data_IF_717008431582
#
_entry.id   IF_717008431582
#
_cell.length_a   1.000
_cell.length_b   1.000
_cell.length_c   1.000
_cell.angle_alpha   90.00
_cell.angle_beta   90.00
_cell.angle_gamma   90.00
#
_symmetry.space_group_name_H-M   'P 1'
#
loop_
_entity.id
_entity.type
_entity.pdbx_description
1 polymer ?
#
# COMPACT_ATOMS: atom_id res chain seq x y z
N UNK A 1 13.08 10.84 5.75
CA UNK A 1 13.45 9.67 4.71
C UNK A 1 15.20 9.45 5.60
N UNK A 2 15.51 8.01 5.21
CA UNK A 2 16.51 7.67 5.00
C UNK A 2 17.49 8.29 3.84
N UNK A 3 19.28 8.77 4.63
CA UNK A 3 19.97 9.43 4.02
C UNK A 3 20.10 9.02 2.84
N UNK A 4 20.24 7.65 2.31
CA UNK A 4 20.41 7.20 0.95
C UNK A 4 19.62 6.73 -0.24
N UNK A 5 18.14 6.90 0.45
CA UNK A 5 16.74 6.89 -0.24
C UNK A 5 17.55 7.63 -1.63
N UNK A 6 16.54 7.18 -2.88
CA UNK A 6 16.32 8.05 -4.12
C UNK A 6 14.71 8.18 -4.13
N UNK A 7 14.85 9.87 -4.27
CA UNK A 7 13.60 10.30 -4.18
C UNK A 7 13.12 10.45 -5.76
N UNK A 8 11.46 9.92 -5.90
CA UNK A 8 11.10 10.41 -7.55
C UNK A 8 9.89 10.92 -6.82
N UNK A 9 9.25 11.75 -8.06
CA UNK A 9 7.81 12.07 -8.20
C UNK A 9 7.16 10.82 -7.94
N UNK A 10 6.11 11.04 -7.80
CA UNK A 10 4.68 10.81 -8.51
C UNK A 10 3.59 11.05 -8.45
N UNK A 11 3.55 10.98 -9.65
CA UNK A 11 1.77 11.91 -10.42
C UNK A 11 1.03 11.12 -11.00
N UNK A 12 -0.29 11.74 -10.82
CA UNK A 12 -1.83 10.94 -11.78
C UNK A 12 -1.71 9.73 -11.33
N UNK A 13 -2.71 9.11 -11.56
CA UNK A 13 -3.33 7.74 -11.19
C UNK A 13 -2.71 7.06 -10.58
N UNK A 14 -2.36 6.54 -9.47
CA UNK A 14 -1.67 5.82 -9.05
C UNK A 14 -2.35 4.69 -8.34
N UNK A 15 -1.54 3.29 -8.31
CA UNK A 15 -2.38 1.73 -8.11
C UNK A 15 -1.99 1.67 -7.16
N UNK A 16 -2.54 1.69 -6.01
CA UNK A 16 -1.40 0.63 -4.55
C UNK A 16 -1.44 -0.87 -4.29
N UNK A 17 -2.87 -1.40 -5.15
CA UNK A 17 -2.66 -2.55 -5.85
C UNK A 17 -1.22 -2.88 -6.56
N UNK A 18 -1.11 -1.65 -7.59
CA UNK A 18 0.00 -1.82 -8.99
C UNK A 18 1.38 -1.80 -7.93
N UNK A 19 1.48 -0.74 -6.48
CA UNK A 19 2.77 -0.89 -5.93
C UNK A 19 2.92 -2.27 -5.35
N UNK A 20 1.91 -3.37 -4.78
CA UNK A 20 2.74 -4.89 -4.68
C UNK A 20 2.69 -5.39 -5.64
N UNK A 21 2.65 -5.13 -6.83
CA UNK A 21 2.93 -6.18 -8.13
C UNK A 21 2.36 -6.78 -8.87
N UNK A 22 0.64 -5.96 -8.93
CA UNK A 22 -0.62 -6.33 -9.38
C UNK A 22 -0.63 -5.42 -10.61
N UNK A 23 -0.96 -5.78 -11.80
CA UNK A 23 -1.02 -5.14 -12.95
C UNK A 23 -2.25 -4.32 -13.21
N UNK A 24 -2.67 -3.90 -14.07
CA UNK A 24 -4.02 -3.36 -14.34
C UNK A 24 -5.31 -4.27 -14.89
N UNK A 25 -5.98 -4.51 -14.08
CA UNK A 25 -6.94 -5.42 -14.16
C UNK A 25 -6.71 -6.85 -13.38
N UNK A 26 -6.54 -6.59 -11.98
CA UNK A 26 -6.39 -7.76 -10.98
C UNK A 26 -7.84 -7.74 -9.97
N UNK A 27 -7.91 -9.03 -9.46
CA UNK A 27 -8.96 -9.43 -8.80
C UNK A 27 -8.95 -8.87 -7.17
N UNK A 28 -9.60 -9.08 -6.83
CA UNK A 28 -9.98 -9.58 -5.15
C UNK A 28 -10.87 -10.70 -4.78
N UNK A 29 -10.61 -11.51 -4.08
CA UNK A 29 -11.57 -12.17 -3.48
C UNK A 29 -12.12 -12.22 -1.91
N UNK A 30 -13.31 -11.68 -1.93
CA UNK A 30 -14.36 -11.61 -2.84
C UNK A 30 -14.03 -9.97 -3.27
N UNK A 31 -14.41 -9.66 -4.06
CA UNK A 31 -14.48 -8.55 -5.33
C UNK A 31 -14.56 -7.13 -3.91
N UNK A 32 -15.61 -7.44 -3.12
CA UNK A 32 -16.10 -6.51 -2.10
C UNK A 32 -14.78 -5.81 -1.39
N UNK A 33 -13.73 -6.27 -1.20
CA UNK A 33 -12.98 -6.35 -0.52
C UNK A 33 -11.44 -5.28 -1.36
N UNK A 34 -11.78 -5.51 -2.80
CA UNK A 34 -10.70 -4.61 -3.39
C UNK A 34 -10.54 -3.32 -2.98
N UNK A 35 -11.51 -2.26 -2.91
CA UNK A 35 -11.12 -1.18 -2.32
C UNK A 35 -10.42 -0.62 -1.46
N UNK A 36 -10.28 -1.29 -0.49
CA UNK A 36 -9.47 -1.60 0.58
C UNK A 36 -8.08 -1.60 -0.25
N UNK A 37 -7.44 -2.33 -1.34
CA UNK A 37 -6.28 -2.60 -1.74
C UNK A 37 -6.16 -1.36 -2.54
N UNK A 38 -7.13 -0.46 -3.27
CA UNK A 38 -7.07 0.45 -4.07
C UNK A 38 -8.03 1.42 -3.86
N UNK A 39 -8.18 2.76 -3.10
CA UNK A 39 -9.11 3.07 -3.01
C UNK A 39 -9.39 4.12 -3.86
N UNK A 40 -8.37 4.60 -4.89
CA UNK A 40 -8.41 5.76 -5.60
C UNK A 40 -7.61 5.55 -6.99
N UNK A 41 -7.76 4.45 -7.10
CA UNK A 41 -6.66 4.31 -8.83
C UNK A 41 -7.15 4.92 -9.79
N UNK A 42 -7.78 5.64 -10.28
CA UNK A 42 -8.27 6.35 -10.78
C UNK A 42 -8.52 7.94 -10.67
N UNK A 43 -7.64 8.46 -9.64
CA UNK A 43 -7.94 10.05 -9.44
C UNK A 43 -6.61 10.44 -9.84
N UNK A 44 -6.92 11.09 -11.39
CA UNK A 44 -5.69 12.20 -11.68
C UNK A 44 -5.23 13.06 -11.11
N UNK A 45 -5.73 13.82 -10.25
CA UNK A 45 -5.41 14.46 -9.04
C UNK A 45 -4.24 13.95 -8.16
N UNK A 46 -4.13 12.59 -7.74
CA UNK A 46 -3.51 11.68 -7.30
C UNK A 46 -1.66 12.22 -6.93
N UNK A 47 -1.08 12.04 -6.05
CA UNK A 47 0.73 13.07 -6.12
C UNK A 47 0.92 11.97 -4.86
N UNK A 48 2.13 12.39 -4.76
CA UNK A 48 2.92 12.13 -3.78
C UNK A 48 4.13 11.93 -4.40
N UNK A 49 5.37 11.00 -3.27
CA UNK A 49 6.44 10.25 -4.20
C UNK A 49 6.92 9.50 -3.94
N UNK A 50 8.14 8.22 -4.32
CA UNK A 50 8.58 7.30 -4.00
C UNK A 50 9.91 7.35 -3.23
N UNK A 51 10.46 6.66 -2.67
CA UNK A 51 11.65 6.69 -2.42
C UNK A 51 12.48 5.47 -1.88
N UNK A 52 13.37 5.17 -2.65
CA UNK A 52 13.73 3.51 -2.98
C UNK A 52 15.69 3.56 -2.58
N UNK A 53 15.82 2.86 -1.26
CA UNK A 53 16.98 2.64 -0.80
C UNK A 53 17.04 1.55 -0.43
N UNK A 54 18.22 0.97 0.87
CA UNK A 54 18.24 -0.46 1.56
C UNK A 54 17.00 -0.35 2.07
N UNK A 55 16.60 -1.71 2.49
CA UNK A 55 15.53 -1.96 3.04
C UNK A 55 14.04 -1.84 2.16
N UNK A 56 13.73 -1.52 1.35
CA UNK A 56 12.88 -1.63 0.13
C UNK A 56 12.77 -0.38 -0.72
N UNK A 57 11.70 -0.03 -1.17
CA UNK A 57 10.96 0.87 -1.85
C UNK A 57 9.42 1.68 -1.07
N UNK A 58 9.63 2.85 -0.66
CA UNK A 58 8.73 3.53 -0.05
C UNK A 58 7.75 4.43 -1.03
N UNK A 59 6.47 4.55 -0.96
CA UNK A 59 5.48 5.00 -1.57
C UNK A 59 5.06 5.97 -0.52
N UNK A 60 4.45 7.15 -0.71
CA UNK A 60 3.59 8.15 -0.35
C UNK A 60 2.78 8.84 -1.10
N UNK A 61 1.61 8.49 -1.23
CA UNK A 61 0.71 8.99 -2.13
C UNK A 61 -0.60 9.45 -1.30
N UNK A 62 -1.26 10.75 -2.14
CA UNK A 62 -2.28 11.61 -1.62
C UNK A 62 -3.22 11.46 -2.35
N UNK A 63 -4.35 10.96 -2.93
CA UNK A 63 -5.51 10.81 -3.62
C UNK A 63 -6.77 11.11 -2.92
N UNK A 64 -8.23 11.30 -3.78
CA UNK A 64 -9.57 11.88 -3.63
C UNK A 64 -9.77 10.47 -3.20
N UNK A 65 -10.37 10.17 -1.80
CA UNK A 65 -10.95 9.05 -1.50
C UNK A 65 -11.68 9.16 -0.22
N UNK A 66 -13.11 8.67 0.06
CA UNK A 66 -13.90 8.27 1.77
C UNK A 66 -13.42 7.03 2.30
N UNK A 67 -13.41 7.59 3.42
CA UNK A 67 -12.99 6.57 4.33
C UNK A 67 -14.22 5.14 3.91
N UNK A 68 -13.40 3.88 4.24
CA UNK A 68 -14.30 2.86 4.22
C UNK A 68 -15.29 2.34 4.84
N UNK A 69 -16.67 2.12 4.87
CA UNK A 69 -17.59 1.49 5.84
C UNK A 69 -17.29 0.78 6.67
N UNK A 70 -17.30 0.75 8.26
CA UNK A 70 -16.82 -0.30 9.29
C UNK A 70 -17.55 -1.77 8.93
N UNK A 71 -18.32 -1.88 8.27
CA UNK A 71 -18.73 -3.66 7.88
C UNK A 71 -18.19 -4.17 6.97
N UNK A 72 -16.75 -3.18 6.10
CA UNK A 72 -16.04 -3.77 5.47
C UNK A 72 -15.32 -4.17 6.32
N UNK A 73 -14.46 -3.12 7.19
CA UNK A 73 -13.22 -3.90 7.70
C UNK A 73 -13.51 -5.33 8.69
N UNK A 74 -14.41 -5.14 9.15
CA UNK A 74 -14.87 -6.17 9.57
C UNK A 74 -15.37 -7.69 8.52
N UNK A 75 -15.92 -7.68 7.38
CA UNK A 75 -16.18 -8.49 6.35
C UNK A 75 -14.50 -8.96 5.49
N UNK A 76 -13.73 -7.90 5.33
CA UNK A 76 -12.17 -8.26 4.70
C UNK A 76 -11.16 -8.16 5.68
N UNK A 77 -10.86 -8.94 6.98
CA UNK A 77 -9.99 -9.35 7.64
C UNK A 77 -8.69 -10.03 6.75
N UNK A 78 -9.47 -11.15 5.57
CA UNK A 78 -8.44 -11.55 5.34
C UNK A 78 -8.69 -11.46 3.40
N UNK A 79 -8.08 -11.32 2.62
CA UNK A 79 -8.59 -11.83 0.81
C UNK A 79 -7.62 -12.09 0.39
N UNK A 80 -7.96 -12.41 -0.80
CA UNK A 80 -7.15 -13.04 -2.25
C UNK A 80 -7.24 -12.10 -2.97
N UNK A 81 -5.71 -11.86 -3.51
CA UNK A 81 -6.00 -11.20 -5.34
C UNK A 81 -4.93 -11.95 -6.02
N UNK A 82 -5.50 -11.51 -7.43
CA UNK A 82 -4.60 -11.94 -8.23
C UNK A 82 -4.59 -11.23 -9.61
N UNK A 83 -3.52 -11.43 -10.50
CA UNK A 83 -3.31 -10.78 -11.46
C UNK A 83 -2.03 -11.72 -12.42
N UNK A 84 -2.49 -11.78 -13.63
CA UNK A 84 -1.72 -13.08 -14.57
C UNK A 84 -1.09 -14.08 -13.75
N UNK A 85 0.11 -14.30 -13.79
CA UNK A 85 0.53 -14.56 -12.44
C UNK A 85 0.47 -14.94 -11.52
N UNK A 86 0.81 -13.84 -11.09
CA UNK A 86 0.62 -13.16 -9.86
C UNK A 86 -0.82 -13.75 -9.04
N UNK A 87 -0.26 -14.11 -7.63
CA UNK A 87 -1.32 -14.34 -6.72
C UNK A 87 -1.01 -13.53 -5.53
N UNK A 88 -1.72 -13.10 -4.26
CA UNK A 88 -1.28 -12.46 -3.19
C UNK A 88 -2.70 -12.88 -2.18
N UNK A 89 -2.10 -12.78 -0.81
CA UNK A 89 -3.18 -12.71 0.63
C UNK A 89 -2.45 -11.36 1.08
N UNK A 90 -4.01 -10.84 1.21
CA UNK A 90 -3.94 -9.63 1.90
C UNK A 90 -4.54 -9.78 3.91
N UNK A 91 -3.60 -9.20 4.78
CA UNK A 91 -4.14 -9.87 6.01
C UNK A 91 -4.55 -7.67 6.48
N UNK A 92 -5.56 -7.73 7.31
CA UNK A 92 -5.60 -6.34 7.97
C UNK A 92 -4.49 -6.47 8.92
N UNK A 93 -4.30 -5.49 9.23
CA UNK A 93 -3.30 -5.61 10.32
C UNK A 93 -3.87 -4.43 11.20
N UNK A 94 -3.38 -4.08 12.59
CA UNK A 94 -4.00 -3.32 13.99
C UNK A 94 -3.04 -1.70 12.97
N UNK A 95 -4.12 -0.78 12.44
CA UNK A 95 -3.58 0.80 12.38
C UNK A 95 -3.17 1.29 12.90
N UNK A 96 -2.20 2.02 12.43
CA UNK A 96 -1.86 3.12 13.83
C UNK A 96 -2.75 4.07 14.11
N UNK A 97 -2.93 4.52 15.14
CA UNK A 97 -3.58 6.01 15.37
C UNK A 97 -3.00 6.81 14.48
N UNK A 98 -4.34 7.73 14.65
CA UNK A 98 -4.03 9.26 13.85
C UNK A 98 -5.39 10.29 13.86
N UNK A 99 -4.59 11.24 14.89
CA UNK A 99 -6.28 12.14 15.54
C UNK A 99 -6.56 12.58 14.49
N UNK A 100 -7.96 12.50 14.69
CA UNK A 100 -9.49 12.98 13.51
C UNK A 100 -9.30 12.18 12.16
N UNK A 101 -8.69 11.13 12.09
CA UNK A 101 -8.52 10.59 10.33
C UNK A 101 -9.25 8.60 10.58
N UNK A 102 -10.02 8.38 9.82
CA UNK A 102 -10.20 6.91 9.83
C UNK A 102 -8.74 6.18 9.14
N UNK A 103 -8.35 5.28 10.18
CA UNK A 103 -7.13 4.50 9.40
C UNK A 103 -7.25 3.27 9.34
N UNK A 104 -6.70 2.71 8.44
CA UNK A 104 -6.64 1.40 7.70
C UNK A 104 -5.06 0.53 7.25
N UNK A 105 -4.79 0.08 8.04
CA UNK A 105 -3.45 -1.20 7.68
C UNK A 105 -3.26 -2.72 6.83
N UNK A 106 -2.69 -2.81 6.12
CA UNK A 106 -2.68 -4.11 5.61
C UNK A 106 -1.25 -4.54 5.30
N UNK A 107 -1.07 -6.20 5.55
CA UNK A 107 0.27 -6.50 4.88
C UNK A 107 -0.22 -7.61 3.51
N UNK A 108 0.39 -7.63 2.39
CA UNK A 108 0.23 -8.65 1.32
C UNK A 108 1.80 -9.28 0.79
N UNK A 109 1.63 -10.68 0.98
CA UNK A 109 2.26 -11.27 0.21
C UNK A 109 1.79 -12.03 -0.99
N UNK A 110 2.95 -11.35 -2.09
CA UNK A 110 2.93 -11.99 -3.52
C UNK A 110 3.82 -13.26 -3.59
N UNK A 111 3.07 -14.03 -4.89
CA UNK A 111 3.72 -15.33 -5.20
C UNK A 111 3.35 -14.95 -7.11
N UNK A 112 4.96 -14.60 -7.78
CA UNK A 112 4.50 -14.81 -9.06
C UNK A 112 5.35 -16.08 -9.56
N UNK A 113 4.58 -17.09 -10.96
CA UNK A 113 5.41 -18.03 -10.98
C UNK A 113 5.84 -17.59 -12.65
N UNK A 114 6.58 -17.88 -12.92
CA UNK A 114 7.03 -17.80 -14.30
C UNK A 114 7.07 -18.93 -15.23
N UNK A 115 6.59 -19.25 -16.22
CA UNK A 115 6.60 -20.45 -17.34
C UNK A 115 7.87 -21.61 -17.14
N UNK A 116 8.73 -20.96 -16.63
CA UNK A 116 10.13 -22.00 -16.15
C UNK A 116 9.81 -22.38 -15.16
N UNK A 117 8.38 -22.45 -14.37
CA UNK A 117 8.71 -22.59 -12.87
C UNK A 117 9.33 -21.87 -11.80
N UNK A 118 10.13 -20.89 -12.29
CA UNK A 118 10.77 -20.05 -11.17
C UNK A 118 9.49 -19.40 -10.30
N UNK A 119 9.88 -18.97 -9.38
CA UNK A 119 9.25 -18.39 -8.22
C UNK A 119 9.78 -16.89 -7.67
N UNK A 120 8.78 -15.53 -7.85
CA UNK A 120 8.97 -14.38 -7.13
C UNK A 120 8.34 -14.22 -5.78
N UNK A 121 8.63 -14.07 -4.95
CA UNK A 121 8.08 -13.67 -4.15
C UNK A 121 7.93 -12.13 -3.27
N UNK A 122 6.94 -11.86 -2.98
CA UNK A 122 7.02 -10.34 -2.91
C UNK A 122 6.32 -9.81 -1.98
N UNK A 123 6.51 -8.54 -0.46
CA UNK A 123 6.01 -8.47 0.09
C UNK A 123 6.10 -6.79 0.70
N UNK A 124 4.62 -6.32 1.18
CA UNK A 124 4.42 -5.00 1.12
C UNK A 124 3.73 -5.05 2.49
N UNK A 125 3.90 -3.61 2.83
CA UNK A 125 3.06 -3.34 4.14
C UNK A 125 2.63 -1.73 3.56
N UNK A 126 0.90 -1.56 3.87
CA UNK A 126 0.41 -0.25 3.30
C UNK A 126 -0.24 0.09 4.63
N UNK A 127 -0.17 1.56 5.66
CA UNK A 127 -1.03 2.45 6.09
C UNK A 127 -1.82 3.51 5.26
N UNK A 128 -2.90 3.81 5.68
CA UNK A 128 -3.64 4.18 5.40
C UNK A 128 -4.93 5.44 5.86
N UNK A 129 -4.86 6.95 5.91
CA UNK A 129 -5.47 7.79 6.39
C UNK A 129 -6.57 8.15 5.70
N UNK A 130 -7.74 8.46 6.10
CA UNK A 130 -8.87 9.06 5.34
C UNK A 130 -9.26 10.43 6.44
N UNK A 131 -8.84 11.17 5.63
CA UNK A 131 -9.33 12.85 6.07
C UNK A 131 -9.83 13.70 5.30
N UNK A 132 -10.60 14.45 5.52
CA UNK A 132 -11.27 15.82 4.40
C UNK A 132 -11.66 14.97 3.07
N UNK A 133 -12.08 13.90 2.83
CA UNK A 133 -12.38 13.77 1.39
C UNK A 133 -10.56 13.04 0.54
N UNK A 134 -9.80 12.94 1.74
CA UNK A 134 -8.68 12.10 0.98
C UNK A 134 -7.92 10.80 1.65
N UNK A 135 -7.64 10.26 1.43
CA UNK A 135 -6.79 9.50 1.85
C UNK A 135 -5.08 9.57 1.76
N UNK A 136 -4.24 9.49 2.60
CA UNK A 136 -2.87 9.74 2.40
C UNK A 136 -2.73 8.11 2.47
N UNK A 137 -1.71 7.54 1.45
CA UNK A 137 -1.59 6.01 1.57
C UNK A 137 0.24 6.01 1.48
N UNK A 138 0.51 4.82 2.64
CA UNK A 138 2.25 4.51 2.86
C UNK A 138 2.34 3.48 2.23
N UNK A 139 3.09 2.70 1.54
CA UNK A 139 3.50 2.06 1.07
C UNK A 139 4.79 1.73 1.44
N UNK A 140 5.29 0.11 1.79
CA UNK A 140 6.73 0.11 1.50
C UNK A 140 6.23 -1.96 0.92
N UNK A 141 7.28 -1.88 0.44
CA UNK A 141 7.56 -2.94 -0.79
C UNK A 141 8.76 -3.00 -0.34
N UNK A 142 8.95 -4.36 0.00
CA UNK A 142 10.42 -5.36 0.68
C UNK A 142 10.45 -6.70 -0.74
N UNK A 143 11.41 -7.08 -0.59
CA UNK A 143 11.94 -8.27 -1.08
C UNK A 143 12.78 -9.02 -0.23
N UNK A 144 11.90 -10.29 0.34
CA UNK A 144 12.09 -11.19 1.24
C UNK A 144 13.44 -12.08 1.27
N UNK A 145 14.08 -11.95 -0.12
CA UNK A 145 15.32 -12.38 -0.88
C UNK A 145 16.95 -11.08 -0.43
N UNK A 146 16.24 -9.99 -0.30
CA UNK A 146 17.30 -8.82 -0.27
C UNK A 146 18.38 -9.10 0.94
N UNK A 147 19.52 -8.96 0.82
CA UNK A 147 20.53 -9.15 1.21
C UNK A 147 20.71 -8.09 3.10
N UNK A 148 19.88 -6.81 2.59
CA UNK A 148 19.36 -6.09 3.35
C UNK A 148 17.99 -5.99 4.72
N UNK A 149 18.44 -5.97 5.55
CA UNK A 149 17.44 -5.97 6.79
C UNK A 149 16.00 -4.92 6.20
N UNK A 150 15.04 -5.51 5.98
CA UNK A 150 13.51 -4.96 5.53
C UNK A 150 13.55 -3.32 6.53
N UNK A 151 12.96 -2.39 6.19
CA UNK A 151 12.56 -1.49 6.92
C UNK A 151 10.80 -2.20 7.53
N UNK A 152 10.30 -1.50 8.39
CA UNK A 152 8.98 -2.63 9.27
C UNK A 152 7.83 -1.75 8.90
N UNK A 153 7.09 -2.16 9.39
CA UNK A 153 5.59 -1.68 9.39
C UNK A 153 5.46 -0.54 10.61
N UNK A 154 6.38 -0.22 11.39
CA UNK A 154 6.44 0.88 12.49
C UNK A 154 7.25 2.06 11.70
N UNK A 155 8.20 1.55 10.65
CA UNK A 155 8.42 3.44 9.59
C UNK A 155 7.55 3.47 8.85
N UNK A 156 6.31 2.61 8.50
CA UNK A 156 4.94 2.61 7.57
C UNK A 156 4.67 4.06 8.16
N UNK A 157 3.59 3.15 9.68
CA UNK A 157 3.16 4.12 10.37
C UNK A 157 3.58 5.55 10.82
N UNK A 158 4.75 5.44 11.18
CA UNK A 158 5.07 6.73 11.65
C UNK A 158 5.45 8.00 10.69
N UNK A 159 5.82 6.95 9.56
CA UNK A 159 5.61 8.36 8.18
C UNK A 159 4.62 8.30 7.60
N UNK A 160 3.66 7.63 8.03
CA UNK A 160 2.11 8.40 7.67
C UNK A 160 1.68 9.36 8.83
N UNK A 161 1.47 8.86 9.68
CA UNK A 161 1.56 10.37 10.74
C UNK A 161 2.33 11.68 10.50
N UNK A 162 3.72 11.72 10.04
CA UNK A 162 4.59 12.85 8.75
C UNK A 162 3.37 13.28 8.36
N UNK A 163 3.34 12.46 7.64
CA UNK A 163 2.78 12.74 5.93
C UNK A 163 1.36 13.62 6.53
N UNK A 164 0.42 13.02 7.30
CA UNK A 164 -0.68 13.41 7.24
C UNK A 164 -0.34 15.23 8.29
N UNK A 165 0.43 14.80 9.43
CA UNK A 165 0.72 16.31 10.28
C UNK A 165 1.23 17.56 8.74
N UNK A 166 2.03 16.91 8.11
CA UNK A 166 2.56 18.07 6.97
C UNK A 166 1.24 18.53 6.04
N UNK A 167 0.81 17.75 5.68
CA UNK A 167 -0.72 18.21 5.14
C UNK A 167 -1.78 18.91 6.00
N UNK A 168 -1.64 18.85 7.39
CA UNK A 168 -2.57 19.81 7.87
C UNK A 168 -2.13 21.25 8.35
N UNK A 169 -0.28 21.23 8.43
CA UNK A 169 0.36 22.76 8.76
C UNK A 169 0.53 22.44 9.85
#
# INVERSE_FOLDING_TARGET
>A
MPPDYEIADVVGPVSIAGQWGFGAGWTADPPSCGPLADPAPADPHASGYSASGRGGTIYVVVAAADAPGAGLLGDCGQWSMAFGHTTGTVVLADPPPVDGAATVAMTVTTRTVVESGSETNGQAATAQAYLDGHVVAVTLVTDPGSAHPPLDAVFVDDLLNRSVAALRG
#
